data_IF_271209498608
#
_entry.id   IF_271209498608
#
_cell.length_a   1.000
_cell.length_b   1.000
_cell.length_c   1.000
_cell.angle_alpha   90.00
_cell.angle_beta   90.00
_cell.angle_gamma   90.00
#
_symmetry.space_group_name_H-M   'P 1'
#
loop_
_entity.id
_entity.type
_entity.pdbx_description
1 polymer ?
#
# COMPACT_ATOMS: atom_id res chain seq x y z
N UNK A 1 -66.08 7.05 -19.34
CA UNK A 1 -66.07 7.40 -17.63
C UNK A 1 -64.68 6.54 -17.36
N UNK A 2 -63.91 7.16 -17.16
CA UNK A 2 -62.26 6.21 -16.17
C UNK A 2 -61.45 5.47 -17.61
N UNK A 3 -60.65 6.09 -18.19
CA UNK A 3 -59.54 5.98 -17.48
C UNK A 3 -58.49 4.69 -16.86
N UNK A 4 -57.54 4.89 -17.16
CA UNK A 4 -56.08 4.16 -16.58
C UNK A 4 -55.29 2.38 -17.32
N UNK A 5 -54.32 2.17 -17.73
CA UNK A 5 -53.21 2.68 -18.02
C UNK A 5 -52.02 2.08 -18.61
N UNK A 6 -52.01 2.35 -19.23
CA UNK A 6 -50.67 1.66 -20.42
C UNK A 6 -49.48 1.78 -19.26
N UNK A 7 -48.35 0.69 -18.86
CA UNK A 7 -46.86 0.78 -18.16
C UNK A 7 -46.53 0.70 -19.37
N UNK A 8 -45.85 0.73 -20.33
CA UNK A 8 -44.85 0.78 -21.10
C UNK A 8 -43.40 0.81 -19.93
N UNK A 9 -43.35 -0.20 -19.64
CA UNK A 9 -41.54 -0.18 -19.15
C UNK A 9 -40.52 0.30 -20.79
N UNK A 10 -40.30 1.50 -20.96
CA UNK A 10 -39.26 1.82 -21.76
C UNK A 10 -38.04 1.49 -20.86
N UNK A 11 -37.15 0.29 -21.34
CA UNK A 11 -36.07 0.31 -20.53
C UNK A 11 -35.01 1.27 -21.34
N UNK A 12 -34.75 2.12 -20.68
CA UNK A 12 -33.64 3.68 -21.09
C UNK A 12 -32.44 2.95 -20.83
N UNK A 13 -31.65 3.11 -22.31
CA UNK A 13 -30.14 2.64 -22.56
C UNK A 13 -29.26 2.84 -21.49
N UNK A 14 -28.78 2.20 -20.03
CA UNK A 14 -28.25 2.29 -19.54
C UNK A 14 -27.01 3.02 -20.33
N UNK A 15 -26.51 4.65 -19.83
CA UNK A 15 -25.59 5.11 -20.23
C UNK A 15 -24.17 4.45 -19.55
N UNK A 16 -23.78 3.84 -20.43
CA UNK A 16 -22.44 3.20 -20.35
C UNK A 16 -21.61 4.39 -19.88
N UNK A 17 -21.69 4.98 -18.64
CA UNK A 17 -20.41 6.00 -18.44
C UNK A 17 -18.80 5.50 -18.79
N UNK A 18 -18.65 5.14 -19.70
CA UNK A 18 -17.60 4.14 -20.03
C UNK A 18 -16.48 5.22 -19.25
N UNK A 19 -16.30 4.92 -18.04
CA UNK A 19 -14.75 5.79 -17.10
C UNK A 19 -13.65 5.64 -18.38
N UNK A 20 -13.29 6.68 -18.64
CA UNK A 20 -12.45 7.29 -19.44
C UNK A 20 -10.99 7.03 -19.03
N UNK A 21 -10.80 5.52 -18.89
CA UNK A 21 -9.34 5.26 -18.17
C UNK A 21 -8.59 6.30 -18.66
N UNK A 22 -7.79 7.06 -18.07
CA UNK A 22 -6.77 7.96 -18.41
C UNK A 22 -5.63 7.02 -19.04
N UNK A 23 -5.40 6.69 -20.02
CA UNK A 23 -4.37 5.97 -20.90
C UNK A 23 -3.60 6.16 -21.21
N UNK A 24 -2.86 7.64 -20.85
CA UNK A 24 -1.44 8.42 -20.34
C UNK A 24 -0.78 8.49 -19.13
N UNK A 25 -0.86 7.55 -18.20
CA UNK A 25 -0.58 7.22 -17.16
C UNK A 25 1.18 6.46 -17.56
N UNK A 26 1.98 6.59 -17.43
CA UNK A 26 3.43 6.02 -17.99
C UNK A 26 3.99 5.33 -16.76
N UNK A 27 3.47 5.23 -15.96
CA UNK A 27 3.71 3.97 -14.87
C UNK A 27 2.40 3.01 -14.60
N UNK A 28 1.43 3.47 -15.33
CA UNK A 28 0.23 2.48 -14.98
C UNK A 28 0.64 0.66 -15.77
N UNK A 29 1.58 0.83 -16.42
CA UNK A 29 1.78 -0.25 -17.35
C UNK A 29 2.72 -1.31 -16.21
N UNK A 30 3.58 -0.37 -15.59
CA UNK A 30 4.61 -1.12 -14.72
C UNK A 30 4.01 -1.18 -13.56
N UNK A 31 3.07 -0.64 -13.07
CA UNK A 31 2.15 -1.08 -11.76
C UNK A 31 1.36 -2.04 -12.34
N UNK A 32 0.72 -2.38 -12.92
CA UNK A 32 0.09 -3.69 -13.80
C UNK A 32 1.08 -5.12 -13.37
N UNK A 33 2.44 -4.75 -14.26
CA UNK A 33 3.39 -5.71 -14.13
C UNK A 33 3.53 -6.12 -12.47
N UNK A 34 4.13 -5.30 -11.33
CA UNK A 34 4.44 -5.35 -10.76
C UNK A 34 3.26 -6.18 -9.40
N UNK A 35 1.57 -5.73 -10.11
CA UNK A 35 0.76 -6.38 -9.61
C UNK A 35 0.17 -8.11 -10.13
N UNK A 36 0.97 -8.34 -11.00
CA UNK A 36 0.18 -9.64 -12.03
C UNK A 36 1.70 -10.24 -11.42
N UNK A 37 2.99 -9.87 -11.70
CA UNK A 37 4.48 -10.62 -11.70
C UNK A 37 5.19 -9.46 -10.69
N UNK A 38 5.18 -9.48 -9.04
CA UNK A 38 5.74 -8.68 -8.70
C UNK A 38 7.25 -9.27 -8.20
N UNK A 39 8.28 -9.15 -8.29
CA UNK A 39 9.48 -9.66 -7.94
C UNK A 39 9.27 -9.95 -6.44
N UNK A 40 9.97 -11.12 -6.18
CA UNK A 40 10.19 -11.67 -4.59
C UNK A 40 10.59 -10.96 -4.00
N UNK A 41 11.20 -9.75 -3.70
CA UNK A 41 11.29 -8.93 -2.59
C UNK A 41 10.51 -7.98 -2.58
N UNK A 42 9.74 -7.61 -3.31
CA UNK A 42 8.49 -7.12 -3.68
C UNK A 42 7.45 -7.46 -3.00
N UNK A 43 7.07 -9.02 -3.29
CA UNK A 43 5.94 -9.70 -2.94
C UNK A 43 6.07 -9.92 -1.43
N UNK A 44 7.72 -10.01 -0.57
CA UNK A 44 7.59 -10.22 0.42
C UNK A 44 7.72 -9.15 1.29
N UNK A 45 7.86 -7.65 0.71
CA UNK A 45 7.76 -6.30 1.48
C UNK A 45 6.28 -5.74 1.65
N UNK A 46 5.54 -6.35 0.64
CA UNK A 46 4.02 -6.45 0.23
C UNK A 46 3.44 -6.60 1.51
N UNK A 47 3.98 -8.28 1.31
CA UNK A 47 3.11 -8.72 2.41
C UNK A 47 3.48 -8.40 3.69
N UNK A 48 4.77 -8.14 4.18
CA UNK A 48 5.14 -7.19 5.57
C UNK A 48 4.42 -6.14 6.01
N UNK A 49 4.35 -5.38 4.84
CA UNK A 49 3.59 -3.83 4.74
C UNK A 49 2.37 -3.99 5.06
N UNK A 50 1.11 -5.24 4.31
CA UNK A 50 -0.15 -5.52 4.94
C UNK A 50 -0.18 -5.80 6.40
N UNK A 51 0.70 -7.56 6.51
CA UNK A 51 0.73 -8.06 7.68
C UNK A 51 1.33 -7.23 9.55
N UNK A 52 2.04 -6.22 8.57
CA UNK A 52 2.31 -5.64 10.51
C UNK A 52 1.83 -3.82 10.28
N UNK A 53 1.44 -3.25 9.09
CA UNK A 53 0.96 -2.09 9.07
C UNK A 53 2.31 -0.99 9.99
N UNK A 54 3.35 -0.93 9.33
CA UNK A 54 4.29 -0.53 10.35
C UNK A 54 3.72 1.19 9.95
N UNK A 55 3.65 1.96 11.78
CA UNK A 55 3.50 3.11 11.41
C UNK A 55 4.47 4.46 11.17
N UNK A 56 4.28 5.79 11.22
CA UNK A 56 4.91 6.41 10.52
C UNK A 56 5.28 7.89 11.21
N UNK A 57 4.86 7.91 12.58
CA UNK A 57 4.80 8.79 13.39
C UNK A 57 5.64 8.70 14.88
N UNK A 58 6.27 10.00 14.41
CA UNK A 58 7.71 10.46 15.38
C UNK A 58 7.19 11.60 16.09
N UNK A 59 7.08 11.58 17.46
CA UNK A 59 7.17 12.87 18.10
C UNK A 59 5.74 13.44 18.14
N UNK A 60 5.95 14.94 18.71
CA UNK A 60 4.82 15.62 19.18
C UNK A 60 4.13 15.45 17.80
N UNK A 61 2.58 15.56 17.63
CA UNK A 61 1.88 15.50 16.57
C UNK A 61 1.69 16.83 15.77
N UNK A 62 2.15 16.69 14.75
CA UNK A 62 2.27 18.15 13.79
C UNK A 62 1.98 17.61 12.42
N UNK A 63 0.57 17.92 11.25
CA UNK A 63 0.14 17.49 10.51
C UNK A 63 1.67 17.41 9.41
N UNK A 64 1.92 16.12 8.69
CA UNK A 64 3.23 16.06 8.11
C UNK A 64 2.99 17.07 7.04
N UNK A 65 4.03 17.77 6.94
CA UNK A 65 4.22 18.88 5.59
C UNK A 65 3.86 18.65 4.77
N UNK A 66 3.22 19.49 3.98
CA UNK A 66 2.45 18.94 2.32
C UNK A 66 3.58 18.78 1.41
N UNK A 67 4.70 19.72 1.52
CA UNK A 67 5.69 19.73 0.34
C UNK A 67 6.40 18.03 0.96
N UNK A 68 6.25 17.81 2.07
CA UNK A 68 7.23 16.26 2.01
C UNK A 68 6.33 14.90 1.30
N UNK A 69 5.00 15.16 1.75
CA UNK A 69 4.05 14.53 1.24
C UNK A 69 3.68 14.39 -0.87
N UNK A 70 3.87 15.35 -1.00
CA UNK A 70 3.97 15.63 -1.96
C UNK A 70 5.56 15.22 -2.92
N UNK A 71 6.60 15.43 -2.41
CA UNK A 71 8.07 14.88 -2.76
C UNK A 71 7.86 13.22 -3.13
N UNK A 72 7.59 13.17 -1.97
CA UNK A 72 8.03 11.44 -1.57
C UNK A 72 6.89 10.30 -2.73
N UNK A 73 5.61 11.22 -3.07
CA UNK A 73 4.68 10.90 -3.59
C UNK A 73 5.23 10.97 -5.09
N UNK A 74 6.03 12.02 -5.63
CA UNK A 74 6.65 12.76 -7.04
C UNK A 74 7.80 11.18 -7.12
N UNK A 75 8.69 10.87 -6.21
CA UNK A 75 9.66 10.43 -6.22
C UNK A 75 8.99 8.89 -6.47
N UNK A 76 7.85 8.29 -5.91
CA UNK A 76 8.38 7.20 -6.29
C UNK A 76 6.55 6.84 -7.16
N UNK A 77 6.35 7.26 -8.12
CA UNK A 77 5.29 7.09 -8.99
C UNK A 77 4.54 5.61 -9.80
N UNK A 78 5.27 5.13 -9.46
CA UNK A 78 5.31 3.35 -9.66
C UNK A 78 4.55 2.73 -8.75
N UNK A 79 4.92 2.86 -7.54
CA UNK A 79 4.14 2.68 -6.22
C UNK A 79 3.01 3.05 -5.79
N UNK A 80 3.02 4.75 -6.27
CA UNK A 80 1.84 5.09 -6.10
C UNK A 80 0.43 4.67 -6.60
N UNK A 81 1.01 4.44 -8.44
CA UNK A 81 -0.10 3.96 -9.02
C UNK A 81 0.05 2.17 -8.71
N UNK A 82 0.46 1.22 -8.33
CA UNK A 82 0.82 0.15 -7.96
C UNK A 82 -0.73 -0.05 -6.34
N UNK A 83 -0.06 1.26 -5.43
CA UNK A 83 -1.54 1.63 -4.57
C UNK A 83 -2.72 1.53 -4.98
N UNK A 84 -2.60 2.86 -5.73
CA UNK A 84 -4.15 2.62 -6.40
C UNK A 84 -4.84 1.25 -7.05
N UNK A 85 -4.14 1.17 -7.19
CA UNK A 85 -4.33 -0.47 -8.26
C UNK A 85 -4.93 -1.25 -7.26
N UNK A 86 -4.08 -1.60 -6.37
CA UNK A 86 -4.30 -2.74 -5.48
C UNK A 86 -5.07 -2.20 -4.49
N UNK A 87 -5.03 -1.04 -4.20
CA UNK A 87 -5.97 -0.93 -2.83
C UNK A 87 -7.28 -0.36 -2.73
N UNK A 88 -8.03 0.38 -4.25
CA UNK A 88 -8.49 1.48 -4.82
C UNK A 88 -8.40 2.75 -3.89
N UNK A 89 -7.80 3.01 -3.70
CA UNK A 89 -7.30 4.15 -2.35
C UNK A 89 -6.84 5.45 -3.55
N UNK A 90 -8.00 6.32 -3.76
CA UNK A 90 -7.97 7.78 -4.55
C UNK A 90 -7.13 8.79 -3.33
N UNK A 91 -7.23 8.94 -2.03
CA UNK A 91 -6.89 9.93 -1.06
C UNK A 91 -5.16 9.97 -1.02
N UNK A 92 -4.95 11.15 -2.00
CA UNK A 92 -3.40 11.06 -1.28
C UNK A 92 -2.77 11.14 -0.11
N UNK A 93 -3.37 11.49 1.52
CA UNK A 93 -2.76 11.09 2.05
C UNK A 93 -2.82 9.33 2.33
N UNK A 94 -3.64 8.91 2.28
CA UNK A 94 -4.08 7.37 2.39
C UNK A 94 -3.02 6.90 1.92
N UNK A 95 -2.41 7.58 0.73
CA UNK A 95 -2.04 6.50 -0.52
C UNK A 95 -0.43 6.87 0.03
N UNK A 96 0.21 8.13 0.55
CA UNK A 96 1.20 8.43 1.72
C UNK A 96 1.63 7.53 2.24
N UNK A 97 0.74 6.84 3.53
CA UNK A 97 0.77 5.82 4.40
C UNK A 97 1.08 4.74 3.86
N UNK A 98 -0.07 4.35 2.64
CA UNK A 98 0.52 3.27 2.22
C UNK A 98 1.93 3.03 1.72
N UNK A 99 2.15 4.00 1.15
CA UNK A 99 3.53 4.30 0.72
C UNK A 99 5.10 4.15 1.79
N UNK A 100 4.20 4.69 3.00
CA UNK A 100 5.60 4.62 3.92
C UNK A 100 5.70 3.05 4.71
N UNK A 101 4.53 2.40 4.80
CA UNK A 101 4.22 1.16 4.98
C UNK A 101 5.24 0.60 4.31
N UNK A 102 5.14 0.28 2.81
CA UNK A 102 6.17 -0.52 1.97
C UNK A 102 7.44 -0.30 2.04
N UNK A 103 7.83 0.91 2.03
CA UNK A 103 8.92 2.14 1.99
C UNK A 103 9.76 1.97 3.11
N UNK A 104 9.54 1.75 4.64
CA UNK A 104 9.95 1.16 5.91
C UNK A 104 10.38 -0.02 5.94
N UNK A 105 9.92 -0.74 4.76
CA UNK A 105 10.53 -2.26 5.10
C UNK A 105 11.85 -2.63 4.42
N UNK A 106 12.71 -2.80 5.19
CA UNK A 106 14.39 -3.50 4.87
C UNK A 106 14.27 -4.42 4.75
N UNK A 107 14.50 -4.97 3.46
CA UNK A 107 15.18 -6.94 3.61
C UNK A 107 16.77 -7.17 3.15
N UNK A 108 17.19 -7.76 3.85
CA UNK A 108 18.53 -8.56 3.36
C UNK A 108 18.57 -9.86 2.86
N UNK A 109 18.81 -10.22 1.97
CA UNK A 109 19.19 -11.45 1.71
C UNK A 109 19.38 -12.28 2.99
N UNK A 110 18.97 -13.48 2.57
CA UNK A 110 19.76 -14.51 3.54
C UNK A 110 19.10 -15.77 3.10
N UNK A 111 19.84 -17.38 3.74
CA UNK A 111 20.27 -18.70 2.89
C UNK A 111 19.02 -19.04 2.35
N UNK A 112 17.43 -19.22 3.35
CA UNK A 112 16.25 -19.72 3.16
C UNK A 112 15.24 -18.56 2.84
N UNK A 113 15.41 -17.28 2.08
CA UNK A 113 14.49 -16.07 2.39
C UNK A 113 15.21 -14.72 2.55
N UNK A 114 14.17 -14.10 3.56
CA UNK A 114 14.84 -12.77 4.17
C UNK A 114 15.17 -12.66 5.50
N UNK A 115 15.91 -11.71 5.85
CA UNK A 115 16.24 -11.11 7.07
C UNK A 115 15.46 -9.96 6.87
N UNK A 116 14.14 -9.45 7.66
CA UNK A 116 13.44 -8.45 7.63
C UNK A 116 13.82 -6.94 8.88
N UNK A 117 14.09 -5.57 8.80
CA UNK A 117 13.47 -5.00 9.62
C UNK A 117 12.38 -3.17 9.30
N UNK A 118 12.28 -2.96 10.26
CA UNK A 118 11.18 -1.93 10.22
C UNK A 118 11.02 -1.20 11.53
N UNK A 119 10.94 -0.20 11.17
CA UNK A 119 10.44 0.76 12.48
C UNK A 119 8.92 1.13 12.50
N UNK A 120 8.23 0.48 13.74
CA UNK A 120 6.67 0.63 13.67
C UNK A 120 6.74 1.82 14.51
N UNK A 121 5.97 2.98 14.28
CA UNK A 121 6.54 4.55 15.10
C UNK A 121 4.67 4.78 15.27
N UNK A 122 4.25 4.75 16.55
CA UNK A 122 3.06 4.73 17.27
C UNK A 122 3.55 6.43 18.11
N UNK A 123 3.73 7.57 17.32
CA UNK A 123 3.65 8.70 17.66
C UNK A 123 4.38 9.06 19.03
N UNK A 124 4.57 8.06 20.10
CA UNK A 124 5.06 8.10 21.60
C UNK A 124 5.70 6.49 21.44
N UNK A 125 5.02 5.93 21.18
CA UNK A 125 5.86 4.62 20.84
C UNK A 125 6.13 3.95 19.78
N UNK A 126 7.63 3.61 19.81
CA UNK A 126 8.31 3.21 18.76
C UNK A 126 9.03 1.99 18.64
N UNK A 127 8.41 0.90 18.13
CA UNK A 127 9.34 -0.61 18.06
C UNK A 127 9.94 -0.58 17.12
N UNK A 128 11.00 -1.15 17.06
CA UNK A 128 12.27 -1.35 16.14
C UNK A 128 12.17 -3.41 15.89
N UNK A 129 11.45 -3.41 15.06
CA UNK A 129 11.14 -5.11 15.26
C UNK A 129 12.09 -5.46 13.74
N UNK A 130 13.05 -6.70 14.03
CA UNK A 130 14.06 -7.59 13.13
C UNK A 130 13.17 -8.87 13.30
N UNK A 131 12.99 -9.42 11.83
CA UNK A 131 12.16 -10.65 11.74
C UNK A 131 13.15 -11.21 10.39
N UNK A 132 12.63 -12.48 10.22
CA UNK A 132 12.90 -13.78 9.48
C UNK A 132 11.98 -13.77 8.68
N UNK A 133 11.59 -13.99 7.17
CA UNK A 133 10.73 -14.49 6.35
C UNK A 133 11.68 -15.46 5.86
N UNK A 134 10.84 -16.98 5.67
CA UNK A 134 11.20 -18.31 4.72
C UNK A 134 11.10 -18.20 3.45
N UNK A 135 11.45 -18.60 2.53
CA UNK A 135 10.41 -18.78 1.23
C UNK A 135 11.23 -20.15 0.76
N UNK A 136 10.19 -20.42 0.17
CA UNK A 136 10.38 -22.20 -0.15
C UNK A 136 9.38 -21.80 -1.93
N UNK A 137 9.68 -22.34 -2.57
CA UNK A 137 9.23 -22.24 -4.36
C UNK A 137 8.71 -20.96 -4.82
N UNK A 138 9.36 -20.01 -4.12
CA UNK A 138 9.39 -18.56 -4.77
C UNK A 138 7.57 -18.08 -3.67
N UNK A 139 7.12 -18.79 -2.74
CA UNK A 139 6.04 -18.68 -1.87
C UNK A 139 7.04 -18.32 -0.20
N UNK A 140 5.87 -17.37 0.40
CA UNK A 140 6.15 -17.23 2.00
C UNK A 140 5.50 -18.35 2.35
N UNK A 141 6.60 -18.97 3.59
CA UNK A 141 6.03 -20.13 3.94
C UNK A 141 6.10 -20.01 5.78
N UNK A 142 7.40 -19.08 6.24
CA UNK A 142 7.10 -18.97 7.27
C UNK A 142 7.76 -17.30 7.76
N UNK A 143 6.81 -16.96 8.65
CA UNK A 143 7.16 -15.53 9.34
C UNK A 143 8.05 -15.52 11.01
N UNK A 144 9.27 -15.09 10.94
CA UNK A 144 9.37 -15.14 12.42
C UNK A 144 10.04 -14.30 12.78
N UNK A 145 9.50 -12.91 14.22
CA UNK A 145 10.02 -11.67 15.12
C UNK A 145 11.43 -12.44 15.80
N UNK A 146 12.30 -12.44 15.29
CA UNK A 146 14.23 -12.48 16.11
C UNK A 146 13.94 -11.57 16.93
N UNK A 147 13.45 -10.23 17.15
CA UNK A 147 13.74 -9.17 18.09
C UNK A 147 13.12 -8.30 17.90
N UNK A 148 12.37 -7.56 19.00
CA UNK A 148 11.51 -6.38 18.67
C UNK A 148 11.98 -5.34 20.35
N UNK A 149 12.60 -4.29 19.79
CA UNK A 149 12.52 -3.63 20.96
C UNK A 149 11.40 -2.61 20.95
N UNK A 150 10.99 -1.59 22.28
CA UNK A 150 10.03 -0.45 22.27
C UNK A 150 10.90 0.52 22.68
N UNK A 151 10.55 1.82 22.19
CA UNK A 151 10.89 3.19 23.20
C UNK A 151 10.05 3.98 23.01
N UNK A 152 9.59 4.78 24.33
CA UNK A 152 9.04 5.67 25.04
C UNK A 152 9.20 6.92 23.77
N UNK A 153 9.14 8.18 23.47
CA UNK A 153 9.46 9.13 23.05
C UNK A 153 8.69 10.37 23.45
N UNK A 154 8.74 11.02 24.13
CA UNK A 154 8.37 12.35 24.30
C UNK A 154 7.47 13.01 23.35
N UNK A 155 6.17 13.26 23.51
CA UNK A 155 4.66 13.85 23.30
C UNK A 155 4.18 14.80 24.36
#
# INVERSE_FOLDING_TARGET
>A
MWLLFLFLVACAPRENTTLTQNEDNPYREKALELLQHPPLPFKVRAFLAEKYRPGNCYGMPGPMPESYVNLVLKDNPVLVEFIKLKYKIRGKHKIFDRLIELLSIHLEPAPDGFLFRFTDANCCDIAKVLGRVVIENDEIVWVEILKKTHRKVPC
#
